data_IF_967140307255
#
_entry.id   IF_967140307255
#
_cell.length_a   1.000
_cell.length_b   1.000
_cell.length_c   1.000
_cell.angle_alpha   90.00
_cell.angle_beta   90.00
_cell.angle_gamma   90.00
#
_symmetry.space_group_name_H-M   'P 1'
#
loop_
_entity.id
_entity.type
_entity.pdbx_description
1 polymer ?
#
# COMPACT_ATOMS: atom_id res chain seq x y z
N UNK A 1 14.73 -16.23 -6.80
CA UNK A 1 14.61 -16.78 -5.58
C UNK A 1 15.27 -15.83 -4.78
N UNK A 2 14.58 -15.34 -3.57
CA UNK A 2 15.24 -14.66 -2.65
C UNK A 2 16.22 -15.52 -2.03
N UNK A 3 18.13 -14.40 -1.70
CA UNK A 3 18.58 -15.13 -1.77
C UNK A 3 18.69 -15.40 0.12
N UNK A 4 19.64 -16.22 0.86
CA UNK A 4 19.84 -16.13 1.94
C UNK A 4 20.01 -14.81 2.43
N UNK A 5 20.60 -13.73 2.11
CA UNK A 5 21.69 -12.62 2.43
C UNK A 5 20.42 -12.01 2.50
N UNK A 6 19.27 -11.52 1.56
CA UNK A 6 18.33 -10.78 1.45
C UNK A 6 17.15 -11.02 2.34
N UNK A 7 16.83 -12.85 2.69
CA UNK A 7 16.29 -13.29 3.54
C UNK A 7 16.42 -12.74 4.95
N UNK A 8 17.76 -12.60 5.08
CA UNK A 8 18.33 -12.27 6.70
C UNK A 8 17.73 -10.44 7.06
N UNK A 9 18.47 -9.91 5.43
CA UNK A 9 17.90 -8.73 5.72
C UNK A 9 16.76 -7.81 6.13
N UNK A 10 15.60 -8.67 5.43
CA UNK A 10 14.44 -8.79 5.53
C UNK A 10 13.62 -9.46 6.75
N UNK A 11 14.14 -9.96 7.09
CA UNK A 11 14.07 -10.64 9.25
C UNK A 11 14.37 -9.10 9.74
N UNK A 12 15.58 -8.71 9.64
CA UNK A 12 16.14 -7.23 10.50
C UNK A 12 15.25 -6.12 10.45
N UNK A 13 14.26 -5.83 9.07
CA UNK A 13 13.43 -5.18 8.93
C UNK A 13 11.89 -5.06 9.85
N UNK A 14 11.69 -6.67 9.74
CA UNK A 14 10.62 -7.73 10.13
C UNK A 14 10.64 -7.07 11.28
N UNK A 15 11.53 -7.86 12.17
CA UNK A 15 12.27 -7.69 13.69
C UNK A 15 11.83 -6.05 14.17
N UNK A 16 12.33 -4.92 13.54
CA UNK A 16 12.29 -3.51 13.70
C UNK A 16 10.98 -2.94 13.74
N UNK A 17 9.76 -3.61 12.66
CA UNK A 17 8.60 -3.34 12.56
C UNK A 17 7.96 -3.37 13.54
N UNK A 18 8.12 -4.63 13.88
CA UNK A 18 7.41 -5.46 15.28
C UNK A 18 7.86 -5.14 16.30
N UNK A 19 8.99 -3.93 16.42
CA UNK A 19 9.50 -3.93 17.42
C UNK A 19 8.33 -2.57 18.03
N UNK A 20 8.52 -1.43 16.47
CA UNK A 20 7.58 -0.02 16.39
C UNK A 20 5.88 -0.61 17.03
N UNK A 21 5.52 -1.86 16.58
CA UNK A 21 4.05 -2.12 16.25
C UNK A 21 3.98 -2.57 17.81
N UNK A 22 5.12 -3.13 18.82
CA UNK A 22 4.61 -3.25 20.14
C UNK A 22 4.86 -2.55 21.27
N UNK A 23 5.50 -1.12 20.59
CA UNK A 23 5.75 -0.10 21.63
C UNK A 23 4.65 0.65 22.15
N UNK A 24 4.98 1.35 23.49
CA UNK A 24 3.65 1.54 24.15
C UNK A 24 3.07 3.34 23.41
N UNK A 25 3.68 3.97 22.20
CA UNK A 25 3.09 4.64 21.29
C UNK A 25 2.27 4.08 20.80
N UNK A 26 2.46 3.14 20.11
CA UNK A 26 1.66 2.29 18.76
C UNK A 26 0.28 1.85 19.77
N UNK A 27 0.35 1.69 21.10
CA UNK A 27 -0.60 0.85 21.64
C UNK A 27 -1.42 2.17 22.25
N UNK A 28 -0.83 3.44 22.45
CA UNK A 28 -1.49 4.74 22.47
C UNK A 28 -2.53 4.92 21.32
N UNK A 29 -2.09 4.96 19.94
CA UNK A 29 -2.03 5.45 19.15
C UNK A 29 -3.85 4.77 18.20
N UNK A 30 -3.02 3.33 18.82
CA UNK A 30 -4.44 2.27 18.79
C UNK A 30 -5.64 2.73 19.21
N UNK A 31 -5.64 3.26 20.99
CA UNK A 31 -6.74 3.86 21.35
C UNK A 31 -7.52 4.90 21.19
N UNK A 32 -6.12 5.77 20.42
CA UNK A 32 -7.03 7.53 20.04
C UNK A 32 -7.62 6.64 18.56
N UNK A 33 -7.20 5.99 17.68
CA UNK A 33 -7.76 5.63 16.26
C UNK A 33 -9.05 4.78 16.91
N UNK A 34 -9.23 4.04 18.00
CA UNK A 34 -10.54 3.30 18.69
C UNK A 34 -11.35 4.75 18.58
N UNK A 35 -10.88 5.03 19.29
CA UNK A 35 -12.22 6.25 19.92
C UNK A 35 -12.45 7.12 18.84
N UNK A 36 -11.37 7.70 18.14
CA UNK A 36 -11.89 8.70 16.50
C UNK A 36 -12.56 8.07 15.93
N UNK A 37 -12.50 6.65 15.62
CA UNK A 37 -13.32 5.44 14.77
C UNK A 37 -14.91 5.45 15.15
N UNK A 38 -14.95 5.79 16.76
CA UNK A 38 -16.22 5.74 17.48
C UNK A 38 -16.55 7.13 17.53
N UNK A 39 -16.33 8.21 16.91
CA UNK A 39 -16.66 9.54 16.83
C UNK A 39 -16.79 10.08 18.18
N UNK A 40 -15.92 9.42 19.45
CA UNK A 40 -15.71 10.03 20.56
C UNK A 40 -14.84 11.42 20.55
N UNK A 41 -15.02 12.24 21.35
CA UNK A 41 -14.41 13.68 21.32
C UNK A 41 -12.75 13.35 22.00
N UNK A 42 -12.08 14.02 21.21
CA UNK A 42 -10.32 13.67 21.46
C UNK A 42 -9.37 14.56 20.53
N UNK A 43 -8.45 14.73 20.89
CA UNK A 43 -7.03 15.26 20.10
C UNK A 43 -7.17 14.88 18.17
N UNK A 44 -7.26 16.18 17.72
CA UNK A 44 -7.12 15.03 16.24
C UNK A 44 -5.83 14.55 16.11
N UNK A 45 -6.06 13.57 14.66
CA UNK A 45 -4.97 12.57 14.41
C UNK A 45 -4.78 12.93 12.90
N UNK A 46 -3.32 12.97 12.92
CA UNK A 46 -2.86 13.91 11.93
C UNK A 46 -1.92 12.59 11.41
N UNK A 47 -2.12 12.30 9.90
CA UNK A 47 -1.31 11.30 9.28
C UNK A 47 -1.11 12.13 7.84
N UNK A 48 0.34 12.06 7.23
CA UNK A 48 0.62 12.58 6.09
C UNK A 48 1.32 11.86 4.92
N UNK A 49 0.33 12.05 3.98
CA UNK A 49 0.79 11.32 2.53
C UNK A 49 2.23 11.29 1.69
N UNK A 50 2.70 10.05 2.34
CA UNK A 50 4.20 10.72 1.70
C UNK A 50 4.24 10.04 0.48
N UNK A 51 3.11 9.75 -0.58
CA UNK A 51 3.59 9.40 -1.62
C UNK A 51 3.99 10.10 -2.45
N UNK A 52 3.63 11.28 -2.46
CA UNK A 52 4.31 12.51 -3.78
C UNK A 52 5.72 12.56 -3.27
N UNK A 53 6.19 12.73 -2.42
CA UNK A 53 7.84 12.52 -1.81
C UNK A 53 8.55 11.44 -1.13
N UNK A 54 8.01 9.94 -1.90
CA UNK A 54 8.78 9.36 -1.15
C UNK A 54 9.96 8.58 -1.73
N UNK A 55 10.47 9.24 -3.15
CA UNK A 55 11.74 8.62 -3.35
C UNK A 55 12.46 9.69 -2.71
N UNK A 56 12.38 10.79 -1.67
CA UNK A 56 13.11 11.64 -0.99
C UNK A 56 13.46 10.75 0.69
N UNK A 57 12.18 9.90 0.74
CA UNK A 57 12.46 9.73 2.11
C UNK A 57 13.08 8.20 2.43
N UNK A 58 12.55 7.44 1.32
CA UNK A 58 12.26 6.24 1.44
C UNK A 58 14.15 5.82 1.18
N UNK A 59 14.74 5.44 1.89
CA UNK A 59 16.55 4.74 1.14
C UNK A 59 16.60 3.62 -0.12
N UNK A 60 17.27 3.64 -0.35
CA UNK A 60 17.45 2.97 -1.77
C UNK A 60 17.43 1.23 -1.49
N UNK A 61 16.96 0.68 -1.82
CA UNK A 61 16.52 -1.03 -1.52
C UNK A 61 17.74 -1.59 -2.08
N UNK A 62 17.66 -2.35 -1.12
CA UNK A 62 19.10 -3.12 -1.20
C UNK A 62 18.85 -4.91 -1.98
N UNK A 63 17.37 -5.02 -1.67
CA UNK A 63 16.83 -5.98 -2.47
C UNK A 63 17.13 -6.27 -4.05
N UNK A 64 17.24 -7.03 -4.60
CA UNK A 64 17.28 -7.40 -6.09
C UNK A 64 16.32 -8.42 -6.69
N UNK A 65 16.12 -9.43 -5.99
CA UNK A 65 14.66 -10.38 -6.28
C UNK A 65 13.65 -9.68 -5.90
N UNK A 66 12.97 -9.14 -7.27
CA UNK A 66 11.66 -8.67 -7.18
C UNK A 66 11.05 -9.05 -6.33
N UNK A 67 10.60 -10.11 -5.66
CA UNK A 67 9.57 -10.40 -4.29
C UNK A 67 10.06 -10.25 -3.22
N UNK A 68 11.43 -10.04 -2.85
CA UNK A 68 12.29 -9.39 -1.89
C UNK A 68 12.43 -8.16 -2.23
N UNK A 69 12.37 -7.01 -2.96
CA UNK A 69 12.32 -5.66 -3.19
C UNK A 69 10.62 -5.45 -2.74
N UNK A 70 9.74 -5.61 -3.22
CA UNK A 70 8.58 -6.05 -2.88
C UNK A 70 7.97 -5.60 -1.51
N UNK A 71 8.77 -6.88 -0.78
CA UNK A 71 8.27 -6.76 0.88
C UNK A 71 8.96 -5.99 1.09
N UNK A 72 10.31 -5.40 1.07
CA UNK A 72 11.13 -4.68 1.99
C UNK A 72 10.77 -3.33 1.52
N UNK A 73 10.03 -2.77 0.23
CA UNK A 73 9.08 -1.38 0.17
C UNK A 73 8.23 -1.39 0.75
N UNK A 74 7.20 -2.51 1.29
CA UNK A 74 6.23 -2.41 1.90
C UNK A 74 6.21 -2.18 3.38
N UNK A 75 7.82 -3.01 4.04
CA UNK A 75 8.28 -2.99 5.60
C UNK A 75 8.69 -1.02 5.61
N UNK A 76 9.61 -0.91 4.86
CA UNK A 76 9.51 0.52 4.53
C UNK A 76 8.67 1.35 4.50
N UNK A 77 7.80 1.27 3.79
CA UNK A 77 6.48 1.92 4.13
C UNK A 77 5.74 1.94 5.15
N UNK A 78 5.85 1.42 6.10
CA UNK A 78 5.75 1.69 7.53
C UNK A 78 6.66 2.21 8.35
N UNK A 79 7.60 1.71 8.55
CA UNK A 79 9.38 2.12 9.47
C UNK A 79 9.79 3.31 8.87
N UNK A 80 9.56 4.15 8.14
CA UNK A 80 9.90 5.18 7.36
C UNK A 80 9.06 6.68 7.72
N UNK A 81 8.07 6.57 8.01
CA UNK A 81 6.80 7.99 8.22
C UNK A 81 7.02 7.18 9.83
N UNK A 82 6.82 6.43 10.60
CA UNK A 82 6.87 6.24 12.10
C UNK A 82 8.46 6.58 12.44
N UNK A 83 9.49 6.69 12.06
CA UNK A 83 11.02 7.06 12.27
C UNK A 83 11.16 7.91 12.05
N UNK A 84 10.75 8.59 11.10
CA UNK A 84 11.22 9.98 10.79
C UNK A 84 10.14 11.21 10.43
N UNK A 85 8.61 10.72 10.31
CA UNK A 85 8.23 12.12 10.21
C UNK A 85 7.27 11.64 12.05
N UNK A 86 7.35 10.66 12.35
CA UNK A 86 6.76 10.25 13.82
C UNK A 86 4.95 10.90 13.62
N UNK A 87 4.30 10.94 12.68
CA UNK A 87 2.48 11.13 12.79
C UNK A 87 2.21 10.07 13.53
N UNK A 88 0.83 9.92 12.95
CA UNK A 88 -0.18 9.25 14.54
C UNK A 88 -0.61 7.55 13.32
N UNK A 89 0.30 7.68 12.54
CA UNK A 89 0.10 6.34 11.65
C UNK A 89 0.40 5.25 12.55
N UNK A 90 -0.51 4.28 12.71
CA UNK A 90 0.21 3.03 13.40
C UNK A 90 0.98 1.98 12.75
N UNK A 91 1.44 1.88 13.20
CA UNK A 91 2.54 0.65 12.58
C UNK A 91 2.36 -0.95 13.23
N UNK A 92 1.64 -1.45 11.75
CA UNK A 92 1.22 -2.98 11.87
C UNK A 92 1.66 -3.87 12.57
N UNK A 93 1.93 -4.77 13.17
CA UNK A 93 2.73 -5.71 13.56
C UNK A 93 2.77 -7.47 12.37
N UNK A 94 2.10 -7.24 11.33
CA UNK A 94 1.73 -8.02 10.40
C UNK A 94 1.98 -7.61 8.95
N UNK A 95 2.70 -8.83 8.05
CA UNK A 95 2.72 -8.62 6.91
C UNK A 95 1.61 -9.03 6.03
N UNK A 96 0.75 -8.28 5.50
CA UNK A 96 -0.51 -8.96 4.48
C UNK A 96 -0.06 -9.08 2.92
N UNK A 97 0.04 -10.55 2.87
CA UNK A 97 0.24 -10.63 1.43
C UNK A 97 -1.02 -10.90 0.60
N UNK A 98 -1.65 -10.01 -0.35
CA UNK A 98 -3.36 -10.33 -0.65
C UNK A 98 -2.98 -11.38 -1.67
N UNK A 99 -3.66 -12.16 -1.86
CA UNK A 99 -4.50 -13.07 -2.62
C UNK A 99 -4.38 -12.58 -4.28
N UNK A 100 -3.61 -13.21 -4.93
CA UNK A 100 -3.62 -12.62 -6.85
C UNK A 100 -4.96 -13.01 -7.07
N UNK A 101 -5.87 -12.12 -7.24
CA UNK A 101 -7.43 -12.57 -8.39
C UNK A 101 -7.13 -11.30 -9.04
N UNK A 102 -7.33 -12.12 -10.44
CA UNK A 102 -7.25 -11.62 -11.75
C UNK A 102 -9.17 -11.50 -11.69
N UNK A 103 -9.41 -9.94 -11.97
CA UNK A 103 -11.02 -9.72 -12.14
C UNK A 103 -11.04 -8.90 -13.08
N UNK A 104 -11.66 -9.60 -14.13
CA UNK A 104 -12.36 -8.67 -15.46
C UNK A 104 -14.06 -8.07 -15.06
N UNK A 105 -13.69 -7.11 -14.56
CA UNK A 105 -15.04 -6.27 -14.24
C UNK A 105 -15.83 -6.31 -15.50
N UNK A 106 -16.87 -6.80 -15.60
CA UNK A 106 -17.80 -6.01 -16.70
C UNK A 106 -17.36 -6.29 -17.88
N UNK A 107 -15.94 -7.14 -17.87
CA UNK A 107 -15.69 -7.31 -20.01
C UNK A 107 -14.85 -5.89 -19.96
N UNK A 108 -14.76 -4.56 -19.39
CA UNK A 108 -14.47 -3.85 -19.98
C UNK A 108 -12.74 -4.11 -19.54
N UNK A 109 -12.29 -3.51 -19.95
CA UNK A 109 -10.62 -2.98 -20.16
C UNK A 109 -10.39 -1.62 -19.54
N UNK A 110 -9.75 -1.46 -18.59
CA UNK A 110 -9.31 -0.47 -17.69
C UNK A 110 -8.02 0.38 -17.97
N UNK A 111 -8.46 1.32 -19.47
CA UNK A 111 -6.79 2.05 -19.51
C UNK A 111 -6.65 3.29 -18.16
N UNK A 112 -5.39 3.36 -18.39
CA UNK A 112 -4.87 3.95 -17.66
C UNK A 112 -3.87 5.31 -18.65
N UNK A 113 -4.60 6.56 -18.32
CA UNK A 113 -3.14 7.75 -19.13
C UNK A 113 -2.28 8.03 -17.87
N UNK A 114 -1.19 7.60 -18.11
CA UNK A 114 -0.17 8.76 -17.16
C UNK A 114 0.06 9.93 -17.30
N UNK A 115 0.53 10.77 -17.07
CA UNK A 115 0.72 12.09 -17.19
C UNK A 115 2.24 11.94 -18.28
N UNK A 116 2.80 12.74 -18.85
CA UNK A 116 4.04 12.44 -19.37
C UNK A 116 5.18 12.82 -18.48
N UNK A 117 4.90 13.69 -17.35
CA UNK A 117 6.03 13.89 -16.13
C UNK A 117 5.96 12.58 -15.81
N UNK A 118 7.10 11.30 -15.77
CA UNK A 118 7.86 10.63 -15.47
C UNK A 118 7.78 10.59 -13.34
N UNK A 119 7.62 12.22 -13.31
CA UNK A 119 8.00 12.50 -11.49
C UNK A 119 6.49 12.21 -11.01
N UNK A 120 5.62 12.63 -11.45
CA UNK A 120 3.96 12.35 -11.12
C UNK A 120 3.56 10.94 -11.15
N UNK A 121 3.07 10.51 -9.90
CA UNK A 121 2.30 9.40 -10.17
C UNK A 121 0.59 9.40 -10.13
N UNK A 122 0.31 10.72 -11.03
CA UNK A 122 -0.76 11.31 -10.90
C UNK A 122 -1.16 10.46 -12.45
N UNK A 123 -2.39 9.61 -12.30
CA UNK A 123 -3.13 8.83 -14.05
C UNK A 123 -4.36 9.45 -13.39
N UNK A 124 -4.88 9.36 -14.82
CA UNK A 124 -6.79 9.20 -15.29
C UNK A 124 -7.02 7.99 -16.06
N UNK A 125 -8.00 7.35 -15.55
CA UNK A 125 -8.45 6.21 -16.55
C UNK A 125 -9.47 7.00 -18.04
N UNK A 126 -8.95 6.34 -18.70
CA UNK A 126 -9.95 7.05 -19.65
C UNK A 126 -11.49 5.94 -19.61
N UNK A 127 -12.54 7.12 -19.42
CA UNK A 127 -13.89 6.33 -19.66
C UNK A 127 -14.02 5.47 -20.70
N UNK A 128 -14.57 4.27 -20.42
CA UNK A 128 -15.17 3.40 -21.40
C UNK A 128 -16.32 3.77 -22.01
N UNK A 129 -16.99 3.43 -21.22
CA UNK A 129 -18.54 4.07 -21.81
C UNK A 129 -18.23 5.63 -22.01
N UNK A 130 -18.90 5.92 -23.14
CA UNK A 130 -19.44 7.41 -23.28
C UNK A 130 -20.99 8.21 -23.47
N UNK A 131 -21.60 6.89 -23.75
CA UNK A 131 -22.88 7.10 -24.05
C UNK A 131 -23.54 5.75 -22.87
N UNK A 132 -24.10 6.07 -22.31
CA UNK A 132 -24.92 4.77 -20.97
C UNK A 132 -26.49 4.54 -22.05
N UNK A 133 -26.77 4.96 -22.97
CA UNK A 133 -28.29 4.46 -23.81
C UNK A 133 -27.22 3.18 -24.58
N UNK A 134 -25.86 3.87 -25.41
CA UNK A 134 -25.63 2.87 -26.31
C UNK A 134 -24.59 1.88 -26.00
N UNK A 135 -23.79 1.96 -25.15
CA UNK A 135 -22.80 1.46 -24.60
C UNK A 135 -23.11 0.74 -23.18
N UNK A 136 -24.52 0.06 -23.08
CA UNK A 136 -24.75 -0.68 -21.95
C UNK A 136 -24.96 -2.30 -22.41
N UNK A 137 -24.54 -2.43 -23.41
CA UNK A 137 -24.88 -3.73 -24.60
C UNK A 137 -23.03 -3.88 -24.33
N UNK A 138 -22.20 -3.18 -24.17
CA UNK A 138 -20.41 -3.58 -24.00
C UNK A 138 -20.37 -4.21 -22.81
N UNK A 139 -21.41 -4.40 -21.64
CA UNK A 139 -21.22 -4.52 -20.33
C UNK A 139 -21.31 -5.97 -20.41
N UNK A 140 -20.43 -6.84 -20.12
CA UNK A 140 -20.60 -8.17 -19.55
C UNK A 140 -20.59 -9.01 -17.83
N UNK A 141 -20.83 -10.12 -17.91
CA UNK A 141 -20.95 -10.41 -16.48
C UNK A 141 -19.11 -10.18 -16.18
N UNK A 142 -18.83 -10.44 -15.34
CA UNK A 142 -17.58 -9.93 -14.32
C UNK A 142 -17.00 -11.37 -14.18
N UNK A 143 -15.62 -11.92 -14.41
CA UNK A 143 -15.01 -12.83 -14.49
C UNK A 143 -13.95 -12.99 -13.25
N UNK A 144 -14.00 -13.49 -12.78
CA UNK A 144 -12.93 -13.68 -11.84
C UNK A 144 -12.11 -15.17 -11.62
N UNK A 145 -10.73 -15.20 -12.02
CA UNK A 145 -9.62 -15.80 -11.92
C UNK A 145 -8.33 -16.04 -10.81
N UNK A 146 -8.17 -17.11 -10.07
CA UNK A 146 -7.05 -16.83 -8.88
C UNK A 146 -5.81 -18.28 -9.67
N UNK A 147 -5.29 -17.64 -8.76
CA UNK A 147 -3.71 -18.72 -9.57
C UNK A 147 -3.44 -19.20 -7.76
N UNK A 148 -3.90 -20.45 -7.65
CA UNK A 148 -3.23 -21.54 -6.31
C UNK A 148 -1.90 -21.79 -6.75
N UNK A 149 -0.73 -21.96 -7.78
CA UNK A 149 -0.31 -22.03 -7.91
C UNK A 149 0.91 -21.19 -6.81
#
# INVERSE_FOLDING_TARGET
MISAQEREYLRTLAARQRELAESDRNRELEKRWTAHNALQKGEPLAVIETETFWNEICPPLRCTDPDARAIEERILFHLVPAELIGDDRMVPAAHRVPLQVQVEEFGIKKEKQTSSDASSAAYQYKHPLQDLETDLDLLKPSTFSHNLS
#
